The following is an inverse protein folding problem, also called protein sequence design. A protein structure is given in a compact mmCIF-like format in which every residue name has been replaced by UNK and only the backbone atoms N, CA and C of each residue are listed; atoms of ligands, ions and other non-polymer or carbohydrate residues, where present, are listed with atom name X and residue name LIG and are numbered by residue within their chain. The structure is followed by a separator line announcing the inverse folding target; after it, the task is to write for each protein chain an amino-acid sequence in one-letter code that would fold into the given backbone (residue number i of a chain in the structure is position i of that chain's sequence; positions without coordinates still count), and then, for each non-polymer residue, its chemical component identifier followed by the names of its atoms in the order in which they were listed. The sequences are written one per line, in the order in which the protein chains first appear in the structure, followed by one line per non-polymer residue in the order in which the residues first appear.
data_IF_438780144164
#
_entry.id   IF_438780144164
#
_cell.length_a   1.000
_cell.length_b   1.000
_cell.length_c   1.000
_cell.angle_alpha   90.00
_cell.angle_beta   90.00
_cell.angle_gamma   90.00
#
_symmetry.space_group_name_H-M   'P 1'
#
loop_
_entity.id
_entity.type
_entity.pdbx_description
1 polymer ?
#
# COMPACT_ATOMS: atom_id res chain seq x y z
N UNK A 1 -0.39 24.56 31.35
CA UNK A 1 -1.79 23.90 31.40
C UNK A 1 -2.18 23.47 29.70
N UNK A 2 -1.02 22.16 28.91
CA UNK A 2 -1.27 22.03 27.52
C UNK A 2 -2.36 20.96 27.46
N UNK A 3 -3.55 21.00 27.07
CA UNK A 3 -4.58 20.39 26.68
C UNK A 3 -3.53 19.32 25.48
N UNK A 4 -3.29 18.20 26.15
CA UNK A 4 -3.00 16.98 24.92
C UNK A 4 -3.97 16.80 23.87
N UNK A 5 -3.86 17.35 22.48
CA UNK A 5 -5.41 16.92 21.71
C UNK A 5 -4.66 15.59 21.73
N UNK A 6 -5.46 14.52 21.96
CA UNK A 6 -6.06 13.48 21.85
C UNK A 6 -6.74 13.33 20.72
N UNK A 7 -6.19 12.48 19.22
CA UNK A 7 -7.07 12.48 18.44
C UNK A 7 -7.90 11.09 18.77
N UNK A 8 -9.85 11.40 18.37
CA UNK A 8 -10.46 9.83 18.51
C UNK A 8 -9.54 8.70 18.12
N UNK A 9 -9.33 7.47 18.69
CA UNK A 9 -9.08 6.40 18.44
C UNK A 9 -9.42 5.58 17.23
N UNK A 10 -10.75 6.42 16.51
CA UNK A 10 -10.83 5.95 15.26
C UNK A 10 -10.13 6.72 14.22
N UNK A 11 -9.39 7.48 14.20
CA UNK A 11 -8.40 8.43 13.32
C UNK A 11 -6.95 8.08 13.85
N UNK A 12 -6.76 7.17 14.60
CA UNK A 12 -5.07 6.73 14.82
C UNK A 12 -4.75 5.99 14.35
N UNK A 13 -3.78 6.11 13.43
CA UNK A 13 -3.17 4.38 12.39
C UNK A 13 -2.10 3.70 13.26
N UNK A 14 -2.60 2.72 12.94
CA UNK A 14 -2.55 1.51 13.51
C UNK A 14 -1.17 1.50 14.20
N UNK A 15 0.02 1.66 13.71
CA UNK A 15 1.71 2.06 13.63
C UNK A 15 1.66 2.46 15.16
N UNK A 16 1.06 3.62 15.60
CA UNK A 16 0.83 4.17 16.56
C UNK A 16 0.32 3.20 18.10
N UNK A 17 -0.43 2.78 17.81
CA UNK A 17 -1.53 1.40 18.50
C UNK A 17 0.03 0.53 18.32
N UNK A 18 0.57 -0.01 17.86
CA UNK A 18 1.03 -1.19 18.27
C UNK A 18 2.51 -0.56 19.07
N UNK A 19 3.37 0.34 19.04
CA UNK A 19 3.99 1.31 20.03
C UNK A 19 3.42 1.08 20.92
N UNK A 20 2.56 1.33 21.24
CA UNK A 20 1.67 2.15 22.37
C UNK A 20 1.73 0.41 23.15
N UNK A 21 1.51 -0.50 22.65
CA UNK A 21 0.96 -1.36 23.11
C UNK A 21 2.38 -2.88 23.45
N UNK A 22 3.59 -2.42 22.91
CA UNK A 22 4.97 -2.52 23.17
C UNK A 22 5.35 -3.58 22.16
N UNK A 23 6.25 -3.36 21.04
CA UNK A 23 6.98 -3.68 19.95
C UNK A 23 8.19 -4.86 20.68
N UNK A 24 7.90 -6.39 20.60
CA UNK A 24 8.55 -7.24 20.80
C UNK A 24 9.80 -7.46 19.72
N UNK A 25 10.69 -7.96 19.60
CA UNK A 25 12.16 -8.63 18.89
C UNK A 25 11.52 -9.61 18.19
N UNK A 26 10.28 -10.56 18.80
CA UNK A 26 10.04 -11.74 18.35
C UNK A 26 8.61 -11.62 17.38
N UNK A 27 8.06 -10.17 17.71
CA UNK A 27 6.95 -9.55 16.45
C UNK A 27 8.03 -8.86 15.55
N UNK A 28 8.85 -8.35 15.78
CA UNK A 28 9.51 -7.81 14.78
C UNK A 28 10.38 -8.59 13.39
N UNK A 29 10.60 -10.10 14.02
CA UNK A 29 11.09 -11.15 13.32
C UNK A 29 10.15 -11.47 12.30
N UNK A 30 8.70 -11.88 12.96
CA UNK A 30 7.38 -12.04 12.69
C UNK A 30 6.84 -11.30 11.24
N UNK A 31 6.66 -10.27 11.10
CA UNK A 31 6.16 -9.00 10.49
C UNK A 31 7.65 -9.19 9.29
N UNK A 32 8.81 -9.34 9.76
CA UNK A 32 9.97 -9.15 8.71
C UNK A 32 9.29 -10.54 7.46
N UNK A 33 9.30 -11.58 8.36
CA UNK A 33 9.29 -12.50 7.57
C UNK A 33 8.12 -12.52 6.77
N UNK A 34 7.01 -12.27 7.51
CA UNK A 34 5.74 -11.92 6.39
C UNK A 34 5.53 -11.26 5.78
N UNK A 35 6.19 -9.55 5.40
CA UNK A 35 6.65 -8.63 4.75
C UNK A 35 7.50 -9.36 3.97
N UNK A 36 8.26 -10.54 3.57
CA UNK A 36 9.28 -10.91 2.65
C UNK A 36 8.43 -11.66 1.96
N UNK A 37 7.35 -12.98 2.78
CA UNK A 37 6.47 -13.87 1.34
C UNK A 37 5.68 -12.61 0.96
N UNK A 38 5.20 -12.07 1.41
CA UNK A 38 4.21 -10.72 0.96
C UNK A 38 4.68 -10.13 -0.14
N UNK A 39 5.93 -9.64 0.02
CA UNK A 39 6.58 -8.92 -0.87
C UNK A 39 6.94 -9.99 -2.13
N UNK A 40 7.18 -11.17 -2.27
CA UNK A 40 7.31 -12.01 -3.27
C UNK A 40 6.26 -12.14 -4.02
N UNK A 41 4.99 -12.46 -3.39
CA UNK A 41 4.00 -12.59 -4.15
C UNK A 41 3.28 -11.28 -5.01
N UNK A 42 3.61 -10.32 -3.78
CA UNK A 42 2.93 -8.99 -4.52
C UNK A 42 4.02 -8.43 -5.74
N UNK A 43 4.81 -8.91 -6.02
CA UNK A 43 5.53 -8.48 -7.04
C UNK A 43 5.40 -9.04 -8.47
N UNK A 44 4.83 -10.33 -8.77
CA UNK A 44 4.32 -10.60 -10.44
C UNK A 44 2.99 -10.09 -10.67
N UNK A 45 2.14 -9.76 -9.07
CA UNK A 45 0.93 -9.43 -8.86
C UNK A 45 1.07 -7.80 -9.95
N UNK A 46 1.45 -6.51 -9.14
CA UNK A 46 1.85 -5.44 -9.57
C UNK A 46 1.96 -5.55 -11.08
N UNK A 47 2.94 -6.59 -11.22
CA UNK A 47 3.24 -6.47 -13.11
C UNK A 47 2.22 -6.55 -14.07
N UNK A 48 1.89 -7.99 -13.63
CA UNK A 48 0.70 -7.94 -14.42
C UNK A 48 -0.39 -7.08 -14.48
N UNK A 49 -1.03 -6.52 -12.96
CA UNK A 49 -1.94 -5.23 -13.50
C UNK A 49 -1.27 -4.48 -13.61
N UNK A 50 -0.38 -3.80 -14.09
CA UNK A 50 0.50 -2.88 -14.82
C UNK A 50 0.37 -2.92 -16.03
N UNK A 51 0.87 -4.13 -16.56
CA UNK A 51 0.42 -4.74 -18.26
C UNK A 51 -0.97 -4.92 -18.64
N UNK A 52 -1.81 -5.66 -17.77
CA UNK A 52 -3.17 -5.49 -17.74
C UNK A 52 -4.06 -4.12 -17.81
N UNK A 53 -3.77 -2.70 -17.26
CA UNK A 53 -4.26 -1.62 -17.08
C UNK A 53 -3.22 -0.89 -18.84
N UNK A 54 -2.36 -1.47 -19.38
CA UNK A 54 -1.70 -0.89 -20.52
C UNK A 54 -0.62 0.38 -20.03
N UNK A 55 -0.42 0.11 -19.31
CA UNK A 55 1.08 0.94 -18.46
C UNK A 55 2.32 -0.17 -18.62
N UNK A 56 3.76 0.41 -18.23
CA UNK A 56 4.58 -0.06 -17.99
C UNK A 56 4.54 -0.82 -17.01
N UNK A 57 5.51 -2.15 -17.01
CA UNK A 57 5.73 -2.84 -15.32
C UNK A 57 6.36 -2.15 -14.39
N UNK A 58 7.23 -1.21 -14.80
CA UNK A 58 7.83 -0.26 -13.66
C UNK A 58 7.02 0.07 -12.80
N UNK A 59 5.46 0.85 -13.76
CA UNK A 59 5.00 2.00 -13.11
C UNK A 59 3.98 0.83 -11.83
N UNK A 60 4.34 -0.22 -11.95
CA UNK A 60 3.30 -1.46 -11.11
C UNK A 60 4.07 -1.60 -9.79
N UNK A 61 5.18 -2.04 -10.24
CA UNK A 61 6.30 -2.15 -8.59
C UNK A 61 6.57 -0.82 -8.09
N UNK A 62 6.37 0.56 -8.82
CA UNK A 62 6.31 1.66 -8.48
C UNK A 62 5.19 1.92 -7.05
N UNK A 63 4.42 1.89 -7.89
CA UNK A 63 2.86 1.89 -7.09
C UNK A 63 2.81 0.97 -5.93
N UNK A 64 3.38 -0.40 -6.24
CA UNK A 64 2.80 -0.86 -5.05
C UNK A 64 4.31 -0.75 -3.73
N UNK A 65 5.11 -0.03 -4.05
CA UNK A 65 6.18 -0.33 -3.30
C UNK A 65 5.46 1.35 -2.73
N UNK A 66 5.18 2.32 -3.36
CA UNK A 66 4.68 3.72 -2.52
C UNK A 66 3.53 3.34 -1.87
N UNK A 67 2.64 2.50 -2.39
CA UNK A 67 1.36 2.79 -1.59
C UNK A 67 1.75 1.64 -0.38
N UNK A 68 2.52 0.72 -0.35
CA UNK A 68 2.70 -0.28 0.74
C UNK A 68 3.57 0.44 1.86
N UNK A 69 4.58 1.61 1.38
CA UNK A 69 5.30 2.17 2.64
C UNK A 69 4.17 3.27 3.49
N UNK A 70 3.36 4.01 2.04
CA UNK A 70 1.95 4.81 2.65
C UNK A 70 1.46 4.35 3.57
N UNK A 71 0.60 3.33 3.40
CA UNK A 71 0.30 2.54 4.33
C UNK A 71 0.11 1.85 5.40
N UNK A 72 1.89 0.97 5.29
CA UNK A 72 2.40 0.60 6.49
C UNK A 72 2.63 2.47 7.95
N UNK A 73 2.56 3.34 7.33
CA UNK A 73 2.58 4.15 8.15
C UNK A 73 0.88 5.23 8.56
N UNK A 74 0.35 5.03 7.38
CA UNK A 74 -1.13 5.89 7.95
C UNK A 74 -2.28 4.87 7.60
N UNK A 75 -2.07 3.79 7.44
CA UNK A 75 -3.07 2.21 7.81
C UNK A 75 -3.94 2.14 9.22
N UNK A 76 -4.99 1.88 8.81
CA UNK A 76 -5.78 1.28 10.22
C UNK A 76 -5.62 0.18 10.72
N UNK A 77 -5.04 -0.64 9.98
CA UNK A 77 -5.25 -2.60 9.98
C UNK A 77 -3.28 -2.52 10.42
N UNK A 78 -3.18 -3.28 11.44
CA UNK A 78 -1.62 -4.19 11.61
C UNK A 78 -1.31 -4.61 9.89
N UNK A 79 -2.08 -5.44 9.76
CA UNK A 79 -1.95 -6.67 8.52
C UNK A 79 -2.15 -5.76 6.96
N UNK A 80 -2.54 -4.61 7.18
CA UNK A 80 -2.77 -4.35 5.84
C UNK A 80 -1.87 -4.05 4.69
N UNK A 81 -2.37 -4.73 3.23
CA UNK A 81 -1.55 -4.88 2.36
C UNK A 81 -1.81 -3.76 1.48
N UNK A 82 -0.92 -2.73 0.58
CA UNK A 82 -1.50 -2.03 -0.48
C UNK A 82 -0.42 -1.94 -1.53
N UNK A 83 -1.48 -1.76 -2.58
CA UNK A 83 -0.74 -1.64 -4.19
C UNK A 83 -1.59 -1.76 -5.02
N UNK A 84 -1.44 -1.62 -6.47
CA UNK A 84 -2.59 -1.56 -7.46
C UNK A 84 -3.05 -2.66 -7.67
N UNK A 85 -4.24 -2.11 -7.53
CA UNK A 85 -5.86 -3.45 -7.45
C UNK A 85 -6.71 -3.74 -8.75
N UNK A 86 -6.24 -4.97 -8.63
CA UNK A 86 -7.32 -5.28 -10.02
C UNK A 86 -8.72 -4.85 -10.61
N UNK A 87 -9.47 -4.29 -9.23
CA UNK A 87 -11.17 -3.92 -9.57
C UNK A 87 -10.68 -2.64 -10.39
N UNK A 88 -9.22 -1.93 -10.31
CA UNK A 88 -9.10 -0.67 -11.10
C UNK A 88 -8.52 -0.56 -12.47
N UNK A 89 -8.34 -1.84 -12.97
CA UNK A 89 -7.42 -2.18 -13.81
C UNK A 89 -8.48 -2.02 -15.64
N UNK A 90 -9.54 -2.21 -15.27
CA UNK A 90 -10.16 -2.02 -16.51
C UNK A 90 -10.98 -0.50 -16.68
N UNK A 91 -10.48 0.54 -15.59
CA UNK A 91 -11.01 1.96 -15.42
C UNK A 91 -9.37 2.55 -16.06
N UNK A 92 -8.66 1.67 -15.93
CA UNK A 92 -7.44 2.78 -15.80
C UNK A 92 -6.89 2.09 -17.42
N UNK A 93 -6.97 0.71 -18.02
CA UNK A 93 -7.15 0.47 -19.00
C UNK A 93 -8.22 1.53 -20.73
N UNK A 94 -9.13 1.79 -19.94
CA UNK A 94 -10.12 2.22 -20.63
C UNK A 94 -9.99 3.53 -20.90
N UNK A 95 -9.12 4.55 -19.58
CA UNK A 95 -8.31 6.04 -19.65
C UNK A 95 -7.60 5.84 -20.53
N UNK A 96 -6.68 5.00 -20.54
CA UNK A 96 -5.68 4.68 -21.54
C UNK A 96 -5.57 4.59 -22.84
N UNK A 97 -6.51 3.77 -23.24
CA UNK A 97 -7.50 3.56 -24.52
C UNK A 97 -7.75 4.78 -25.33
N UNK A 98 -8.45 6.16 -24.27
CA UNK A 98 -9.17 6.94 -24.47
C UNK A 98 -8.36 7.93 -24.90
N UNK A 99 -7.03 8.39 -23.84
CA UNK A 99 -6.13 9.35 -23.47
C UNK A 99 -4.77 9.20 -23.56
N UNK A 100 -4.67 8.39 -24.23
CA UNK A 100 -3.52 7.93 -23.42
C UNK A 100 -2.77 7.78 -21.94
N UNK A 101 -1.53 7.34 -22.03
CA UNK A 101 -0.88 7.48 -20.42
C UNK A 101 -1.40 8.85 -19.92
N UNK A 102 -0.84 9.55 -20.99
CA UNK A 102 -0.93 11.23 -20.22
C UNK A 102 -1.99 11.25 -19.95
N UNK A 103 -3.12 10.89 -20.07
CA UNK A 103 -4.44 11.23 -18.73
C UNK A 103 -4.69 10.02 -17.90
N UNK A 104 -3.68 9.63 -17.36
CA UNK A 104 -3.10 9.10 -15.97
C UNK A 104 -3.25 10.57 -14.93
N UNK A 105 -2.07 11.22 -15.76
CA UNK A 105 -1.31 12.12 -15.07
C UNK A 105 -1.85 13.61 -14.97
N UNK A 106 -2.98 14.08 -15.81
CA UNK A 106 -3.15 15.19 -16.20
C UNK A 106 -4.92 15.44 -15.65
#
# INVERSE_FOLDING_TARGET
MSKKFKLPAEYTPSLVNVFKEGYTKQLFINDLLSGLIVGVVALPLAIAFAIASGVSPAQGIITAIFAGFVTAILGGSRTQVSGPTGAFIVILYGIVQKHGVDGLAT
#
